data_IF_830699266806
#
_entry.id   IF_830699266806
#
_cell.length_a   1.000
_cell.length_b   1.000
_cell.length_c   1.000
_cell.angle_alpha   90.00
_cell.angle_beta   90.00
_cell.angle_gamma   90.00
#
_symmetry.space_group_name_H-M   'P 1'
#
loop_
_entity.id
_entity.type
_entity.pdbx_description
1 polymer ?
#
# COMPACT_ATOMS: atom_id res chain seq x y z
N UNK A 1 14.09 8.06 -4.60
CA UNK A 1 13.62 7.90 -2.34
C UNK A 1 15.07 7.66 -2.34
N UNK A 2 15.60 7.62 -1.12
CA UNK A 2 16.82 6.99 -1.10
C UNK A 2 16.57 6.16 0.47
N UNK A 3 17.40 5.57 0.94
CA UNK A 3 17.84 4.81 2.20
C UNK A 3 18.74 5.15 2.64
N UNK A 4 18.39 6.00 4.37
CA UNK A 4 19.48 6.98 4.83
C UNK A 4 19.98 6.02 6.09
N UNK A 5 19.03 5.06 6.88
CA UNK A 5 19.14 4.42 7.42
C UNK A 5 18.95 2.97 7.90
N UNK A 6 19.15 1.84 8.20
CA UNK A 6 18.22 0.48 8.41
C UNK A 6 19.38 0.12 9.67
N UNK A 7 18.87 -0.56 10.55
CA UNK A 7 19.28 -1.53 11.82
C UNK A 7 18.33 -2.33 12.20
N UNK A 8 18.26 -2.96 13.20
CA UNK A 8 17.16 -4.02 13.95
C UNK A 8 16.32 -3.11 14.27
N UNK A 9 15.92 -1.69 14.38
CA UNK A 9 15.17 -1.35 15.48
C UNK A 9 13.97 -0.59 14.20
N UNK A 10 14.47 -0.22 13.07
CA UNK A 10 14.15 0.96 12.77
C UNK A 10 15.11 1.02 10.77
N UNK A 11 13.84 1.78 10.10
CA UNK A 11 14.08 2.21 8.47
C UNK A 11 14.03 3.23 8.56
N UNK A 12 14.75 3.98 7.93
CA UNK A 12 14.64 5.23 7.50
C UNK A 12 14.84 6.18 6.10
N UNK A 13 14.14 6.65 5.23
CA UNK A 13 14.22 6.85 4.17
C UNK A 13 14.08 8.40 3.82
N UNK A 14 15.07 8.69 2.87
CA UNK A 14 14.36 10.11 2.73
C UNK A 14 13.72 10.77 1.41
N UNK A 15 13.04 11.45 1.10
CA UNK A 15 11.99 11.22 0.87
C UNK A 15 11.48 13.22 0.45
N UNK A 16 11.73 13.29 -1.13
CA UNK A 16 11.67 14.87 -1.36
C UNK A 16 9.89 15.04 -1.10
N UNK A 17 9.89 16.68 -1.34
CA UNK A 17 8.46 16.73 -1.27
C UNK A 17 7.56 16.41 -2.02
N UNK A 18 7.99 16.33 -3.10
CA UNK A 18 6.95 15.48 -3.94
C UNK A 18 6.76 13.99 -3.35
N UNK A 19 7.66 13.41 -3.81
CA UNK A 19 7.35 11.71 -2.78
C UNK A 19 6.42 11.70 -1.34
N UNK A 20 7.14 12.78 -0.08
CA UNK A 20 5.88 12.75 0.82
C UNK A 20 4.78 13.01 0.31
N UNK A 21 4.28 13.84 -0.31
CA UNK A 21 2.80 14.02 -1.11
C UNK A 21 2.32 13.24 -1.47
N UNK A 22 3.08 12.53 -2.90
CA UNK A 22 2.34 11.56 -3.07
C UNK A 22 2.23 10.67 -2.52
N UNK A 23 3.15 10.04 -1.36
CA UNK A 23 2.69 8.64 -0.13
C UNK A 23 1.88 8.63 0.71
N UNK A 24 1.57 10.23 1.25
CA UNK A 24 0.25 10.51 2.08
C UNK A 24 -1.22 10.23 1.06
N UNK A 25 -0.83 10.74 0.04
CA UNK A 25 -2.40 10.75 -0.80
C UNK A 25 -2.58 9.50 -0.70
N UNK A 26 -1.43 8.57 -1.60
CA UNK A 26 -2.15 6.98 -1.87
C UNK A 26 -2.22 6.51 -0.38
N UNK A 27 -1.60 6.86 0.55
CA UNK A 27 -2.03 6.01 1.80
C UNK A 27 -3.55 6.64 2.61
N UNK A 28 -4.09 7.63 2.62
CA UNK A 28 -5.11 8.05 2.43
C UNK A 28 -6.61 7.82 1.53
N UNK A 29 -5.90 6.56 0.51
CA UNK A 29 -6.80 5.88 -0.35
C UNK A 29 -7.27 4.82 0.59
N UNK A 30 -6.53 4.85 1.52
CA UNK A 30 -6.58 2.84 2.62
C UNK A 30 -7.85 2.40 3.11
N UNK A 31 -8.48 1.71 3.66
CA UNK A 31 -8.48 -0.15 2.32
C UNK A 31 -9.29 0.78 0.64
N UNK A 32 -8.53 0.28 -0.61
CA UNK A 32 -8.95 0.29 -1.81
C UNK A 32 -9.62 -1.11 -2.30
N UNK A 33 -8.51 -2.29 -2.16
CA UNK A 33 -9.55 -3.53 -1.92
C UNK A 33 -10.62 -4.05 -1.88
N UNK A 34 -11.88 -4.51 -1.98
CA UNK A 34 -13.07 -4.98 -1.37
C UNK A 34 -12.55 -6.42 -0.78
N UNK A 35 -13.49 -6.54 0.38
CA UNK A 35 -13.31 -8.01 0.93
C UNK A 35 -13.49 -9.28 0.07
N UNK A 36 -14.24 -8.92 -0.63
CA UNK A 36 -14.17 -9.90 -1.44
C UNK A 36 -14.02 -9.98 -3.14
N UNK A 37 -12.51 -9.41 -3.10
CA UNK A 37 -12.01 -9.46 -4.23
C UNK A 37 -11.57 -10.86 -4.68
N UNK A 38 -10.66 -11.37 -3.69
CA UNK A 38 -10.11 -12.86 -3.34
C UNK A 38 -11.37 -14.16 -4.19
N UNK A 39 -11.31 -14.27 -4.96
CA UNK A 39 -12.27 -15.55 -5.43
C UNK A 39 -12.07 -17.29 -4.79
N UNK A 40 -13.20 -17.65 -4.24
CA UNK A 40 -13.54 -19.05 -3.17
C UNK A 40 -12.62 -19.20 -3.82
N UNK A 41 -11.29 -19.46 -3.37
CA UNK A 41 -10.25 -21.05 -4.06
C UNK A 41 -11.33 -22.54 -3.83
N UNK A 42 -11.10 -22.95 -5.31
CA UNK A 42 -11.61 -24.06 -5.82
C UNK A 42 -12.30 -24.84 -4.85
N UNK A 43 -13.62 -24.93 -4.73
CA UNK A 43 -14.23 -26.31 -4.55
C UNK A 43 -15.60 -25.92 -3.89
N UNK A 44 -16.70 -26.52 -4.56
CA UNK A 44 -18.22 -26.33 -4.34
C UNK A 44 -18.41 -26.92 -3.21
N UNK A 45 -17.63 -27.32 -2.01
CA UNK A 45 -18.02 -28.30 -0.75
C UNK A 45 -18.73 -27.74 -0.29
N UNK A 46 -19.76 -28.74 0.75
CA UNK A 46 -21.09 -27.65 1.39
C UNK A 46 -20.45 -27.00 2.93
N UNK A 47 -18.91 -27.35 3.59
CA UNK A 47 -18.24 -26.76 4.38
C UNK A 47 -17.71 -25.41 4.03
N UNK A 48 -17.65 -25.03 3.13
CA UNK A 48 -16.78 -23.74 2.13
C UNK A 48 -17.62 -22.78 2.45
N UNK A 49 -18.97 -22.25 2.98
CA UNK A 49 -19.81 -20.99 3.61
C UNK A 49 -19.55 -20.28 4.17
N UNK A 50 -18.53 -21.91 5.46
CA UNK A 50 -18.66 -21.21 7.09
C UNK A 50 -16.98 -20.54 6.78
N UNK A 51 -15.99 -21.33 5.73
CA UNK A 51 -14.79 -20.79 5.83
C UNK A 51 -14.71 -19.96 4.74
N UNK A 52 -15.46 -19.05 3.72
CA UNK A 52 -15.80 -18.03 3.30
C UNK A 52 -16.37 -16.87 4.35
N UNK A 53 -17.03 -17.17 5.32
CA UNK A 53 -17.52 -16.00 6.15
C UNK A 53 -16.15 -15.40 7.30
N UNK A 54 -15.67 -16.91 7.44
CA UNK A 54 -14.24 -16.69 8.45
C UNK A 54 -13.39 -16.21 7.81
N UNK A 55 -12.82 -16.13 6.31
CA UNK A 55 -11.90 -15.48 5.84
C UNK A 55 -12.39 -14.22 5.67
N UNK A 56 -13.78 -13.90 5.22
CA UNK A 56 -14.16 -12.38 5.13
C UNK A 56 -13.55 -12.20 6.66
N UNK A 57 -14.29 -12.26 7.33
CA UNK A 57 -14.14 -11.83 9.08
C UNK A 57 -12.70 -11.43 9.13
N UNK A 58 -12.03 -12.21 9.24
CA UNK A 58 -10.50 -12.09 9.02
C UNK A 58 -9.90 -11.32 8.45
N UNK A 59 -10.14 -10.76 7.16
CA UNK A 59 -10.27 -9.68 5.90
C UNK A 59 -10.22 -8.41 6.30
N UNK A 60 -11.30 -8.41 7.05
CA UNK A 60 -11.99 -7.39 8.09
C UNK A 60 -11.24 -6.61 8.55
N UNK A 61 -10.52 -8.01 9.82
CA UNK A 61 -10.09 -7.38 11.05
C UNK A 61 -8.96 -7.22 10.83
N UNK A 62 -8.41 -7.66 9.71
CA UNK A 62 -6.88 -7.36 9.23
C UNK A 62 -6.91 -5.85 8.58
N UNK A 63 -8.01 -5.41 7.82
CA UNK A 63 -8.21 -4.08 7.41
C UNK A 63 -8.08 -3.40 8.30
N UNK A 64 -9.33 -3.43 9.31
CA UNK A 64 -9.31 -3.12 10.42
C UNK A 64 -8.09 -2.03 11.31
N UNK A 65 -7.54 -3.33 11.73
CA UNK A 65 -5.86 -3.02 12.26
C UNK A 65 -5.37 -2.03 11.66
N UNK A 66 -5.10 -2.80 10.43
CA UNK A 66 -4.08 -2.21 9.24
C UNK A 66 -4.31 -0.33 9.51
N UNK A 67 -5.72 -0.01 8.95
CA UNK A 67 -6.28 1.14 9.01
C UNK A 67 -6.35 1.88 10.75
N UNK A 68 -6.21 1.41 11.90
CA UNK A 68 -5.54 2.02 12.56
C UNK A 68 -4.49 2.66 13.25
N UNK A 69 -3.60 1.38 12.43
CA UNK A 69 -2.23 1.46 12.30
C UNK A 69 -1.16 2.84 11.55
N UNK A 70 -1.80 2.72 9.98
CA UNK A 70 -2.09 4.26 9.24
C UNK A 70 -2.50 5.23 10.00
N UNK A 71 -3.55 5.07 10.63
CA UNK A 71 -3.67 6.49 11.91
C UNK A 71 -3.13 6.89 13.02
N UNK A 72 -2.25 5.74 13.67
CA UNK A 72 -1.79 5.93 14.04
C UNK A 72 -0.11 6.31 14.09
N UNK A 73 0.33 6.39 12.49
CA UNK A 73 1.21 6.49 11.84
C UNK A 73 0.94 7.95 11.70
N UNK A 74 -0.20 8.34 11.05
CA UNK A 74 -0.51 10.00 10.61
C UNK A 74 -0.55 11.01 11.29
N UNK A 75 -0.53 10.71 12.69
CA UNK A 75 -1.10 11.11 14.24
C UNK A 75 0.75 11.39 14.66
N UNK A 76 1.40 10.09 14.33
CA UNK A 76 2.83 10.65 14.72
C UNK A 76 4.03 11.45 14.24
N UNK A 77 4.12 12.94 14.65
CA UNK A 77 5.10 13.83 14.43
C UNK A 77 6.17 13.29 14.16
N UNK A 78 6.92 11.97 14.64
CA UNK A 78 8.22 11.85 14.58
C UNK A 78 8.53 10.51 13.53
N UNK A 79 7.07 10.11 12.53
CA UNK A 79 7.31 9.58 11.22
C UNK A 79 7.53 10.27 10.13
N UNK A 80 7.29 11.26 10.15
CA UNK A 80 7.85 12.38 9.23
C UNK A 80 8.80 13.69 9.85
N UNK A 81 9.81 13.58 9.61
CA UNK A 81 10.69 14.53 10.25
C UNK A 81 11.41 15.40 9.22
N UNK A 82 10.76 16.97 9.04
CA UNK A 82 11.57 17.60 7.87
C UNK A 82 13.00 17.54 8.17
N UNK A 83 13.87 17.89 7.11
CA UNK A 83 14.91 18.11 6.84
C UNK A 83 15.46 18.70 6.06
N UNK A 84 16.67 19.11 5.82
CA UNK A 84 17.35 20.59 4.81
C UNK A 84 16.32 20.38 3.78
N UNK A 85 16.29 19.32 2.69
CA UNK A 85 16.16 19.08 1.30
C UNK A 85 14.75 18.23 0.98
N UNK A 86 14.33 18.04 2.43
CA UNK A 86 13.13 16.98 2.13
C UNK A 86 12.72 16.76 3.65
N UNK A 87 12.37 14.86 4.01
CA UNK A 87 12.07 14.40 4.99
C UNK A 87 11.99 12.87 5.16
N UNK A 88 12.56 13.07 6.22
CA UNK A 88 12.87 11.74 6.51
C UNK A 88 11.70 10.99 7.12
N UNK A 89 11.36 9.93 6.74
CA UNK A 89 10.15 8.76 6.52
C UNK A 89 10.80 7.58 7.76
N UNK A 90 10.36 7.56 8.35
CA UNK A 90 11.17 6.42 9.59
C UNK A 90 9.95 4.95 9.77
N UNK A 91 10.34 4.23 9.81
CA UNK A 91 9.40 2.68 9.93
C UNK A 91 10.17 2.05 10.85
N UNK A 92 9.78 1.38 12.04
CA UNK A 92 10.17 0.27 12.93
C UNK A 92 10.59 -0.72 11.97
N UNK A 93 11.61 -1.43 12.29
CA UNK A 93 12.12 -2.98 11.47
C UNK A 93 10.99 -3.46 10.77
N UNK A 94 9.89 -3.49 12.13
CA UNK A 94 9.02 -4.85 11.73
C UNK A 94 7.45 -4.52 11.41
N UNK A 95 8.02 -3.26 11.08
CA UNK A 95 6.50 -2.55 10.10
C UNK A 95 6.88 -2.13 8.45
N UNK A 96 7.98 -3.02 8.06
CA UNK A 96 8.32 -2.72 6.90
C UNK A 96 7.57 -3.65 6.03
N UNK A 97 7.13 -4.72 6.63
CA UNK A 97 6.49 -6.07 5.96
C UNK A 97 4.84 -5.57 5.64
N UNK A 98 4.18 -5.07 7.22
CA UNK A 98 2.88 -3.97 7.12
C UNK A 98 2.83 -2.79 6.15
N UNK A 99 3.94 -2.31 5.68
CA UNK A 99 3.37 -1.01 5.24
C UNK A 99 3.54 -1.45 3.62
N UNK A 100 4.71 -2.59 3.13
CA UNK A 100 4.41 -2.88 1.91
C UNK A 100 2.89 -3.63 1.61
N UNK A 101 2.33 -4.30 2.53
CA UNK A 101 1.20 -5.19 1.93
C UNK A 101 0.32 -3.32 2.21
N UNK A 102 -0.08 -2.46 2.87
CA UNK A 102 -0.91 -1.73 2.65
C UNK A 102 -0.56 -1.07 1.27
N UNK A 103 0.82 -0.37 1.04
CA UNK A 103 0.73 -0.07 -0.20
C UNK A 103 0.21 -1.11 -1.48
N UNK A 104 0.62 -2.55 -1.54
CA UNK A 104 0.10 -3.16 -2.27
C UNK A 104 -1.18 -3.18 -2.51
N UNK A 105 -2.34 -3.38 -1.42
CA UNK A 105 -3.57 -3.23 -1.17
C UNK A 105 -4.25 -2.39 -2.49
N UNK A 106 -3.85 -1.32 -1.89
CA UNK A 106 -3.88 0.26 -2.60
C UNK A 106 -3.22 0.12 -4.34
N UNK A 107 -2.38 -0.82 -4.34
CA UNK A 107 -1.72 -0.65 -5.68
C UNK A 107 -2.95 -1.26 -6.26
N UNK A 108 -3.37 -2.92 -6.00
CA UNK A 108 -4.45 -3.69 -6.37
C UNK A 108 -5.93 -3.66 -6.67
N UNK A 109 -6.35 -2.46 -5.42
CA UNK A 109 -7.31 -2.19 -5.27
C UNK A 109 -7.73 -1.35 -6.55
N UNK A 110 -6.36 0.18 -6.64
CA UNK A 110 -6.27 1.02 -7.99
C UNK A 110 -6.34 0.52 -9.15
N UNK A 111 -5.66 -0.71 -9.36
CA UNK A 111 -5.83 -1.25 -10.58
C UNK A 111 -7.13 -2.46 -11.05
N UNK A 112 -8.17 -2.46 -9.91
CA UNK A 112 -9.29 -3.21 -10.37
C UNK A 112 -10.31 -1.75 -10.49
N UNK A 113 -9.75 -0.70 -9.57
CA UNK A 113 -10.96 0.61 -9.96
C UNK A 113 -10.65 1.07 -11.53
N UNK A 114 -9.65 0.96 -12.14
CA UNK A 114 -9.24 1.35 -13.31
C UNK A 114 -9.61 0.56 -14.21
N UNK A 115 -9.96 -0.99 -13.95
CA UNK A 115 -10.48 -1.83 -15.27
C UNK A 115 -9.88 -3.18 -15.22
N UNK A 116 -8.71 -3.31 -14.78
CA UNK A 116 -8.14 -4.08 -14.53
C UNK A 116 -7.32 -4.69 -15.73
N UNK A 117 -6.48 -3.58 -16.56
CA UNK A 117 -5.71 -3.33 -17.54
C UNK A 117 -4.96 -4.56 -17.33
N UNK A 118 -4.91 -5.67 -18.43
CA UNK A 118 -4.14 -6.45 -19.13
C UNK A 118 -2.37 -5.97 -19.36
N UNK A 119 -2.54 -4.71 -19.75
CA UNK A 119 -1.26 -4.03 -20.26
C UNK A 119 -1.23 -2.42 -19.85
N UNK A 120 -0.07 -2.03 -19.73
CA UNK A 120 -0.50 -0.57 -19.01
C UNK A 120 -0.55 0.28 -20.93
N UNK A 121 -0.33 -0.03 -21.76
CA UNK A 121 -0.50 0.19 -22.78
C UNK A 121 -2.24 0.40 -23.23
N UNK A 122 -3.09 -0.51 -22.54
CA UNK A 122 -4.51 -0.81 -22.84
C UNK A 122 -5.08 0.00 -21.30
N UNK A 123 -4.50 0.59 -20.46
CA UNK A 123 -5.32 1.28 -19.74
C UNK A 123 -6.15 2.24 -20.26
N UNK A 124 -7.73 2.10 -19.85
CA UNK A 124 -8.88 2.85 -20.00
C UNK A 124 -8.74 4.29 -19.77
N UNK A 125 -7.83 4.87 -20.57
CA UNK A 125 -7.80 6.27 -20.27
C UNK A 125 -8.84 7.44 -20.49
N UNK A 126 -10.02 7.07 -20.94
CA UNK A 126 -11.37 7.75 -21.62
C UNK A 126 -11.90 7.85 -20.56
N UNK A 127 -11.46 8.29 -19.35
CA UNK A 127 -11.80 9.21 -18.21
C UNK A 127 -11.12 9.51 -17.17
N UNK A 128 -11.34 10.88 -16.91
CA UNK A 128 -10.17 11.49 -15.89
C UNK A 128 -10.36 10.64 -14.55
N UNK A 129 -11.11 9.72 -13.97
CA UNK A 129 -11.68 8.96 -12.84
C UNK A 129 -10.63 7.90 -13.25
N UNK A 130 -10.55 6.81 -14.45
CA UNK A 130 -9.61 5.51 -14.53
C UNK A 130 -8.17 6.22 -14.81
N UNK A 131 -7.74 7.29 -14.91
CA UNK A 131 -6.63 8.30 -15.59
C UNK A 131 -5.96 8.47 -13.48
N UNK A 132 -6.76 8.36 -12.80
CA UNK A 132 -6.78 8.81 -11.04
C UNK A 132 -6.14 7.55 -10.09
N UNK A 133 -7.20 6.69 -10.72
CA UNK A 133 -6.58 4.93 -10.36
C UNK A 133 -5.60 4.44 -11.16
N UNK A 134 -4.90 4.67 -12.52
CA UNK A 134 -4.33 4.34 -13.14
C UNK A 134 -2.55 5.20 -12.02
N UNK A 135 -2.78 5.46 -11.94
CA UNK A 135 -1.74 6.86 -11.16
C UNK A 135 -1.76 6.39 -10.01
N UNK A 136 -2.48 6.35 -9.43
CA UNK A 136 -2.30 5.90 -7.80
C UNK A 136 -1.94 4.37 -7.67
N UNK A 137 -2.46 3.78 -8.72
CA UNK A 137 -1.43 2.22 -8.92
C UNK A 137 0.04 2.14 -8.89
N UNK A 138 0.44 3.17 -10.43
CA UNK A 138 1.37 3.58 -10.57
C UNK A 138 2.46 3.42 -9.76
N UNK A 139 1.79 4.67 -9.22
CA UNK A 139 3.09 5.44 -7.11
C UNK A 139 2.89 4.85 -6.72
N UNK A 140 2.21 3.93 -6.11
CA UNK A 140 2.09 2.59 -5.35
C UNK A 140 3.51 1.60 -5.44
N UNK A 141 3.18 1.46 -7.09
CA UNK A 141 3.93 0.06 -7.26
C UNK A 141 5.71 0.79 -7.08
N UNK A 142 5.89 2.02 -7.34
CA UNK A 142 6.84 3.05 -7.89
C UNK A 142 7.54 3.08 -6.32
N UNK A 143 6.64 3.22 -4.43
CA UNK A 143 7.12 2.87 -3.82
C UNK A 143 7.67 1.32 -3.26
N UNK A 144 6.54 0.58 -3.57
CA UNK A 144 6.98 -1.11 -3.53
C UNK A 144 8.32 -1.32 -3.56
N UNK A 145 8.65 -1.15 -4.98
CA UNK A 145 9.62 -1.53 -5.76
C UNK A 145 10.77 -0.91 -5.13
N UNK A 146 10.85 0.39 -5.29
CA UNK A 146 11.87 1.09 -4.68
C UNK A 146 12.29 1.34 -3.06
N UNK A 147 11.39 0.77 -2.30
CA UNK A 147 11.90 0.22 -0.48
C UNK A 147 12.15 -1.16 -0.68
N UNK A 148 11.67 -2.18 -2.07
CA UNK A 148 12.14 -3.50 -1.69
C UNK A 148 13.79 -3.78 -2.15
N UNK A 149 13.69 -2.75 -3.39
CA UNK A 149 15.18 -2.62 -4.35
C UNK A 149 16.15 -1.96 -3.04
N UNK A 150 15.83 -0.85 -2.13
CA UNK A 150 16.70 -0.34 -1.17
C UNK A 150 17.25 -1.45 -0.06
N UNK A 151 15.92 -2.21 0.30
CA UNK A 151 16.61 -3.36 1.21
C UNK A 151 17.37 -4.53 0.85
N UNK A 152 17.14 -4.69 -0.49
CA UNK A 152 18.00 -5.86 -1.08
C UNK A 152 19.58 -5.74 -1.62
N UNK A 153 19.40 -3.93 -2.19
CA UNK A 153 20.58 -3.50 -2.55
C UNK A 153 21.79 -3.44 -1.60
N UNK A 154 21.89 -4.37 -0.14
CA UNK A 154 22.82 -4.08 1.11
C UNK A 154 23.10 -5.35 1.66
#
# INVERSE_FOLDING_TARGET
>A
MKLVRRNDEEVVFHLTRSEKKALLFILERYPVLPLDFQPPSRGDNPGSKIDQTLLREMLAEQKRQNQEFLRKLFEQKDRFQPVHNGWHFKLLAGEVEWFLQVLNDVRVGEWHKAGCPDELSKMPVNSSEARGHAWAMEISGFFICSILELLNEI
#
